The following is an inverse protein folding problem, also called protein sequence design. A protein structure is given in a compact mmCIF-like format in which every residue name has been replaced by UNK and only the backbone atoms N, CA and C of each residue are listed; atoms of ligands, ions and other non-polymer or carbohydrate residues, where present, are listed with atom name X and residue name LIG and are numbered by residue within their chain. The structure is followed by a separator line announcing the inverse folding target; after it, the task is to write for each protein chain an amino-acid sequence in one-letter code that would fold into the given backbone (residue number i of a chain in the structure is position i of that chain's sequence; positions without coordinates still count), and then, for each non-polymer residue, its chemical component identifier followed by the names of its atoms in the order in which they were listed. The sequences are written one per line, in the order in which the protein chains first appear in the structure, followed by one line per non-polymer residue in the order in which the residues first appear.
data_IF_924326010002
#
_entry.id   IF_924326010002
#
_cell.length_a   1.000
_cell.length_b   1.000
_cell.length_c   1.000
_cell.angle_alpha   90.00
_cell.angle_beta   90.00
_cell.angle_gamma   90.00
#
_symmetry.space_group_name_H-M   'P 1'
#
loop_
_entity.id
_entity.type
_entity.pdbx_description
1 polymer ?
#
# COMPACT_ATOMS: atom_id res chain seq x y z
N UNK A 1 -24.09 8.88 3.47
CA UNK A 1 -24.51 8.76 5.02
C UNK A 1 -24.38 9.62 5.76
N UNK A 2 -25.48 9.43 6.30
CA UNK A 2 -25.79 10.58 7.86
C UNK A 2 -24.95 10.29 8.83
N UNK A 3 -24.89 11.77 9.57
CA UNK A 3 -23.60 10.95 10.51
C UNK A 3 -24.03 10.34 11.72
N UNK A 4 -25.37 10.58 11.87
CA UNK A 4 -26.28 9.84 12.98
C UNK A 4 -26.99 8.93 12.91
N UNK A 5 -26.80 8.43 11.65
CA UNK A 5 -27.35 6.82 11.50
C UNK A 5 -26.60 5.79 12.35
N UNK A 6 -27.64 5.08 13.01
CA UNK A 6 -27.11 4.09 14.04
C UNK A 6 -26.73 2.66 13.12
N UNK A 7 -26.66 2.62 11.90
CA UNK A 7 -25.80 1.75 10.84
C UNK A 7 -24.89 2.39 9.78
N UNK A 8 -24.69 3.42 10.42
CA UNK A 8 -23.94 4.64 9.63
C UNK A 8 -22.27 3.56 9.03
N UNK A 9 -22.07 2.68 9.93
CA UNK A 9 -21.23 1.80 9.39
C UNK A 9 -21.28 0.84 7.95
N UNK A 10 -22.91 0.43 8.04
CA UNK A 10 -23.13 -0.39 6.77
C UNK A 10 -23.01 0.62 5.49
N UNK A 11 -23.94 2.12 5.56
CA UNK A 11 -23.83 2.76 4.81
C UNK A 11 -22.70 2.98 4.27
N UNK A 12 -21.58 3.32 4.97
CA UNK A 12 -20.29 3.84 5.26
C UNK A 12 -19.59 2.44 3.55
N UNK A 13 -19.81 1.63 4.38
CA UNK A 13 -19.24 -0.15 3.50
C UNK A 13 -19.78 0.05 2.42
N UNK A 14 -20.87 0.17 1.90
CA UNK A 14 -21.95 -0.19 0.49
C UNK A 14 -21.50 1.13 -0.33
N UNK A 15 -20.62 2.72 0.13
CA UNK A 15 -20.23 3.83 -0.21
C UNK A 15 -18.98 3.29 -1.22
N UNK A 16 -18.16 2.83 0.11
CA UNK A 16 -16.78 2.12 -0.34
C UNK A 16 -17.05 0.95 -1.65
N UNK A 17 -17.90 0.11 -1.30
CA UNK A 17 -17.68 -0.85 -2.68
C UNK A 17 -18.24 0.11 -3.94
N UNK A 18 -19.11 0.89 -3.46
CA UNK A 18 -19.48 1.71 -4.72
C UNK A 18 -18.23 3.10 -5.77
N UNK A 19 -17.15 3.09 -4.54
CA UNK A 19 -16.39 4.02 -4.69
C UNK A 19 -15.38 3.37 -5.08
N UNK A 20 -15.35 1.23 -5.26
CA UNK A 20 -14.17 0.64 -5.61
C UNK A 20 -14.06 0.71 -7.11
N UNK A 21 -14.93 0.48 -8.17
CA UNK A 21 -14.45 0.70 -9.64
C UNK A 21 -14.35 2.24 -10.06
N UNK A 22 -14.21 3.15 -9.27
CA UNK A 22 -13.40 4.36 -9.57
C UNK A 22 -12.74 4.57 -9.41
N UNK A 23 -11.94 3.56 -7.87
CA UNK A 23 -10.26 4.06 -7.44
C UNK A 23 -9.70 3.14 -8.24
N UNK A 24 -10.23 2.20 -8.73
CA UNK A 24 -9.84 1.10 -9.57
C UNK A 24 -9.25 1.86 -11.18
N UNK A 25 -9.86 2.58 -11.64
CA UNK A 25 -9.57 2.92 -12.75
C UNK A 25 -9.27 4.66 -12.55
N UNK A 26 -8.95 4.78 -11.08
CA UNK A 26 -8.76 6.88 -10.89
C UNK A 26 -10.04 7.63 -11.46
N UNK A 27 -9.97 9.10 -10.30
CA UNK A 27 -10.89 9.45 -10.51
C UNK A 27 -10.16 11.23 -11.40
N UNK A 28 -9.69 11.21 -12.87
CA UNK A 28 -8.82 12.21 -12.72
C UNK A 28 -9.12 13.89 -12.73
N UNK A 29 -10.73 13.98 -12.72
CA UNK A 29 -11.41 15.33 -11.95
C UNK A 29 -11.18 15.43 -10.59
N UNK A 30 -10.45 15.14 -9.97
CA UNK A 30 -10.01 15.32 -8.59
C UNK A 30 -8.71 14.70 -8.24
N UNK A 31 -7.98 14.60 -9.67
CA UNK A 31 -6.49 14.30 -9.50
C UNK A 31 -6.13 13.12 -8.71
N UNK A 32 -7.32 11.97 -8.61
CA UNK A 32 -7.25 10.57 -8.03
C UNK A 32 -6.62 9.59 -9.18
N UNK A 33 -5.31 9.26 -8.77
CA UNK A 33 -4.95 8.27 -10.09
C UNK A 33 -4.97 6.77 -9.31
N UNK A 34 -5.11 5.81 -10.70
CA UNK A 34 -5.38 4.41 -10.55
C UNK A 34 -4.98 3.87 -9.36
N UNK A 35 -5.55 2.48 -8.70
CA UNK A 35 -5.00 1.74 -8.19
C UNK A 35 -4.89 0.79 -8.39
N UNK A 36 -5.19 0.68 -9.97
CA UNK A 36 -4.96 -0.96 -11.12
C UNK A 36 -4.26 -0.54 -12.03
N UNK A 37 -2.92 -0.48 -12.58
CA UNK A 37 -2.03 -0.66 -11.12
C UNK A 37 -2.01 0.49 -10.52
N UNK A 38 -1.60 0.35 -9.05
CA UNK A 38 -1.12 1.39 -8.64
C UNK A 38 0.46 1.87 -9.01
N UNK A 39 0.79 2.73 -9.19
CA UNK A 39 1.84 2.99 -9.41
C UNK A 39 2.81 4.37 -8.53
N UNK A 40 4.18 3.12 -7.58
CA UNK A 40 4.91 4.17 -7.38
C UNK A 40 6.19 4.41 -7.75
N UNK A 41 6.46 5.25 -7.56
CA UNK A 41 7.79 6.69 -8.73
C UNK A 41 9.21 5.45 -7.74
N UNK A 42 9.29 5.31 -6.39
CA UNK A 42 10.75 4.87 -5.94
C UNK A 42 10.21 4.68 -4.60
N UNK A 43 11.19 3.17 -4.01
CA UNK A 43 10.84 2.87 -2.83
C UNK A 43 12.34 2.56 -2.29
N UNK A 44 12.97 3.43 -1.62
CA UNK A 44 14.33 2.79 -1.00
C UNK A 44 14.23 1.87 -0.27
N UNK A 45 14.74 0.45 0.37
CA UNK A 45 15.03 0.16 1.52
C UNK A 45 16.92 0.32 1.86
N UNK A 46 16.88 0.96 3.21
CA UNK A 46 18.31 0.90 4.00
C UNK A 46 18.02 0.42 5.10
N UNK A 47 18.45 -1.24 4.82
CA UNK A 47 18.65 -1.68 6.50
C UNK A 47 19.90 -2.17 6.82
N UNK A 48 21.01 -1.27 7.71
CA UNK A 48 22.19 -1.54 7.70
C UNK A 48 23.01 -2.11 9.13
N UNK A 49 22.02 -2.79 9.51
CA UNK A 49 22.86 -3.30 10.43
C UNK A 49 22.10 -4.94 11.04
N UNK A 50 23.49 -5.51 11.27
CA UNK A 50 23.49 -6.53 11.86
C UNK A 50 23.78 -8.24 10.34
N UNK A 51 22.71 -9.58 10.89
CA UNK A 51 22.81 -10.54 9.66
C UNK A 51 23.00 -10.17 8.81
N UNK A 52 22.03 -9.16 8.27
CA UNK A 52 21.27 -8.62 6.77
C UNK A 52 21.52 -7.08 7.26
N UNK A 53 22.54 -6.46 5.56
CA UNK A 53 23.07 -5.25 5.95
C UNK A 53 22.42 -5.01 4.68
N UNK A 54 21.66 -4.82 3.96
CA UNK A 54 21.11 -4.65 2.48
C UNK A 54 20.55 -2.96 2.31
N UNK A 55 20.96 -2.33 1.02
CA UNK A 55 20.10 -1.23 0.72
C UNK A 55 20.01 -1.87 -0.91
N UNK A 56 18.42 -1.51 -1.29
CA UNK A 56 18.10 -1.56 -2.73
C UNK A 56 17.02 -0.46 -2.54
N UNK A 57 16.88 -0.26 -3.84
CA UNK A 57 16.40 0.68 -4.88
C UNK A 57 15.27 -0.01 -5.62
N UNK A 58 13.90 0.46 -5.70
CA UNK A 58 12.97 -0.04 -6.36
C UNK A 58 12.47 0.91 -7.15
N UNK A 59 12.20 0.77 -8.72
CA UNK A 59 11.78 2.42 -9.20
C UNK A 59 10.55 1.69 -9.94
N UNK A 60 9.47 2.61 -10.89
CA UNK A 60 8.75 2.63 -11.73
C UNK A 60 7.67 1.11 -11.09
N UNK A 61 7.76 0.90 -9.62
CA UNK A 61 6.64 0.34 -9.33
C UNK A 61 5.24 0.27 -9.52
N UNK A 62 4.68 -1.11 -10.05
CA UNK A 62 4.03 -1.24 -10.28
C UNK A 62 2.74 -2.18 -9.49
N UNK A 63 2.10 -1.86 -9.03
CA UNK A 63 1.14 -3.23 -7.83
C UNK A 63 -0.14 -2.99 -8.62
N UNK A 64 -0.24 -4.51 -8.92
CA UNK A 64 -1.89 -4.88 -9.39
C UNK A 64 -2.41 -5.51 -7.90
N UNK A 65 -3.96 -5.95 -7.65
CA UNK A 65 -4.96 -6.28 -6.89
C UNK A 65 -4.81 -5.24 -5.88
N UNK A 66 -4.68 -4.15 -5.12
CA UNK A 66 -5.24 -3.28 -4.70
C UNK A 66 -6.72 -2.96 -4.35
N UNK A 67 -7.52 -2.80 -5.20
CA UNK A 67 -9.04 -2.52 -6.06
C UNK A 67 -9.25 -3.75 -5.47
N UNK A 68 -8.95 -5.36 -4.94
CA UNK A 68 -9.47 -6.24 -5.09
C UNK A 68 -9.89 -6.69 -3.00
N UNK A 69 -9.59 -5.38 -2.89
CA UNK A 69 -10.06 -5.29 -1.19
C UNK A 69 -10.84 -6.05 -0.78
N UNK A 70 -11.60 -6.30 0.21
CA UNK A 70 -12.76 -6.73 1.28
C UNK A 70 -12.59 -6.08 2.50
N UNK A 71 -13.39 -5.15 2.73
CA UNK A 71 -14.15 -4.21 3.83
C UNK A 71 -14.14 -4.98 5.16
N UNK A 72 -13.32 -5.23 5.90
CA UNK A 72 -13.52 -6.17 6.90
C UNK A 72 -14.48 -4.93 7.74
N UNK A 73 -13.53 -4.04 8.70
CA UNK A 73 -14.40 -3.50 9.11
C UNK A 73 -14.41 -1.68 8.99
N UNK A 74 -14.56 -0.98 9.47
CA UNK A 74 -14.69 0.54 9.59
C UNK A 74 -14.93 1.25 10.93
N UNK A 75 -13.86 1.81 11.24
CA UNK A 75 -14.41 2.54 12.69
C UNK A 75 -14.20 4.16 12.54
N UNK A 76 -15.40 5.34 12.46
CA UNK A 76 -14.94 6.32 12.66
C UNK A 76 -14.95 7.08 13.55
N UNK A 77 -14.41 8.22 14.72
CA UNK A 77 -14.14 8.49 15.43
C UNK A 77 -14.23 10.03 14.96
N UNK A 78 -15.05 10.86 15.13
CA UNK A 78 -15.74 12.25 14.63
C UNK A 78 -15.28 12.99 15.33
N UNK A 79 -15.00 13.21 16.85
CA UNK A 79 -14.67 13.61 18.18
C UNK A 79 -13.26 13.71 17.62
N UNK A 80 -12.74 12.99 17.50
CA UNK A 80 -11.02 12.75 17.09
C UNK A 80 -10.18 12.91 15.82
N UNK A 81 -11.17 13.23 15.12
CA UNK A 81 -11.21 13.03 13.42
C UNK A 81 -10.27 12.01 13.44
N UNK A 82 -10.80 10.64 13.86
CA UNK A 82 -10.04 9.17 13.05
C UNK A 82 -10.70 8.54 12.46
N UNK A 83 -9.75 8.02 11.67
CA UNK A 83 -10.64 6.83 10.89
C UNK A 83 -9.72 5.40 11.39
N UNK A 84 -10.32 4.47 10.93
CA UNK A 84 -9.78 2.96 11.21
C UNK A 84 -10.48 2.21 10.58
N UNK A 85 -9.66 1.83 9.79
CA UNK A 85 -10.56 0.65 8.55
C UNK A 85 -9.84 -0.47 8.55
N UNK A 86 -10.28 -1.68 8.78
CA UNK A 86 -9.56 -3.03 8.51
C UNK A 86 -9.96 -4.13 7.42
N UNK A 87 -9.20 -4.22 6.25
CA UNK A 87 -8.89 -4.82 4.64
C UNK A 87 -8.37 -6.10 4.79
N UNK A 88 -9.17 -6.53 3.99
CA UNK A 88 -8.23 -7.87 3.48
C UNK A 88 -8.07 -8.07 2.21
N UNK A 89 -7.16 -8.27 1.57
CA UNK A 89 -6.52 -8.26 0.09
C UNK A 89 -6.02 -10.50 0.01
N UNK A 90 -6.86 -10.58 -0.97
CA UNK A 90 -6.40 -11.84 -1.43
C UNK A 90 -4.92 -11.83 -2.40
N UNK A 91 -4.59 -10.74 -2.57
CA UNK A 91 -3.26 -10.93 -3.25
C UNK A 91 -2.79 -9.44 -4.06
N UNK A 92 -2.04 -9.08 -3.73
CA UNK A 92 -1.16 -8.46 -4.67
C UNK A 92 0.27 -8.74 -5.26
N UNK A 93 0.00 -8.19 -6.78
CA UNK A 93 1.44 -8.81 -7.64
C UNK A 93 2.27 -7.41 -7.73
N UNK A 94 3.46 -7.80 -7.81
CA UNK A 94 3.94 -6.16 -7.86
C UNK A 94 5.30 -6.34 -9.16
N UNK A 95 5.68 -5.82 -9.71
CA UNK A 95 6.27 -5.13 -10.91
C UNK A 95 7.32 -3.79 -10.99
N UNK A 96 8.94 -3.78 -10.51
CA UNK A 96 9.60 -3.31 -10.58
C UNK A 96 10.83 -2.88 -11.15
N UNK A 97 11.63 -2.33 -11.54
CA UNK A 97 13.07 -2.21 -11.52
C UNK A 97 13.91 -2.18 -10.19
N UNK A 98 14.57 -2.59 -10.23
CA UNK A 98 15.57 -2.75 -8.69
C UNK A 98 17.41 -3.03 -8.91
N UNK A 99 17.85 -2.25 -7.97
CA UNK A 99 19.45 -2.37 -7.74
C UNK A 99 19.51 -2.25 -6.04
N UNK A 100 20.14 -3.76 -5.80
CA UNK A 100 20.36 -4.00 -4.51
C UNK A 100 22.17 -4.15 -4.53
N UNK A 101 22.47 -3.84 -3.10
CA UNK A 101 23.88 -3.97 -2.87
C UNK A 101 23.84 -4.53 -1.31
N UNK A 102 24.63 -5.20 -0.92
CA UNK A 102 24.76 -5.24 0.62
C UNK A 102 25.42 -6.90 0.50
N UNK A 103 25.05 -7.69 2.33
CA UNK A 103 25.29 -8.71 2.74
C UNK A 103 24.35 -9.36 3.18
N UNK A 104 24.57 -10.80 3.29
CA UNK A 104 23.33 -11.57 4.17
C UNK A 104 24.55 -12.10 4.85
N UNK A 105 25.02 -12.18 6.16
CA UNK A 105 25.75 -12.90 6.92
C UNK A 105 27.19 -12.13 6.12
N UNK A 106 27.93 -13.19 5.83
CA UNK A 106 29.41 -12.84 5.05
C UNK A 106 29.40 -12.86 3.84
N UNK A 107 28.14 -13.12 2.94
CA UNK A 107 28.28 -13.46 1.74
C UNK A 107 27.84 -11.96 1.13
N UNK A 108 28.27 -11.50 0.25
CA UNK A 108 28.47 -10.30 -0.35
C UNK A 108 26.74 -10.23 -1.45
N UNK A 109 26.12 -9.55 -1.48
CA UNK A 109 24.85 -9.70 -2.48
C UNK A 109 24.88 -8.52 -3.19
N UNK A 110 24.79 -8.51 -4.82
CA UNK A 110 24.57 -7.51 -5.23
C UNK A 110 23.75 -7.84 -6.51
N UNK A 111 22.65 -6.60 -7.41
CA UNK A 111 22.32 -7.26 -8.40
C UNK A 111 21.75 -6.12 -9.20
N UNK A 112 21.27 -5.47 -10.22
CA UNK A 112 20.66 -4.73 -10.81
C UNK A 112 19.40 -5.83 -11.97
N UNK A 113 18.21 -5.22 -12.11
CA UNK A 113 17.36 -6.10 -12.87
C UNK A 113 16.22 -5.70 -12.88
N UNK A 114 14.86 -6.55 -13.22
CA UNK A 114 13.81 -6.84 -12.42
C UNK A 114 13.28 -7.47 -11.25
N UNK A 115 12.86 -7.17 -10.70
CA UNK A 115 11.71 -7.75 -9.51
C UNK A 115 10.40 -8.49 -9.69
N UNK A 116 9.97 -8.88 -9.13
CA UNK A 116 8.27 -9.38 -9.36
C UNK A 116 8.22 -10.00 -7.58
N UNK A 117 6.87 -9.25 -7.25
CA UNK A 117 6.56 -9.67 -5.86
C UNK A 117 5.43 -10.38 -6.57
N UNK A 118 4.57 -11.15 -5.21
CA UNK A 118 3.50 -11.86 -5.57
C UNK A 118 3.39 -11.81 -3.63
N UNK A 119 2.18 -11.00 -2.89
CA UNK A 119 1.69 -11.55 -1.63
C UNK A 119 -0.03 -11.68 -1.68
N UNK A 120 0.17 -12.48 -0.80
CA UNK A 120 -1.32 -12.90 -0.71
C UNK A 120 -1.75 -13.46 0.74
N UNK A 121 -3.14 -13.38 0.74
CA UNK A 121 -3.76 -13.60 2.22
C UNK A 121 -3.18 -12.10 3.20
N UNK A 122 -3.53 -11.39 2.87
CA UNK A 122 -2.76 -10.14 3.39
C UNK A 122 -3.64 -9.15 4.38
N UNK A 123 -3.94 -9.18 5.56
CA UNK A 123 -4.80 -8.16 6.39
C UNK A 123 -3.89 -6.81 6.55
N UNK A 124 -4.98 -6.18 5.96
CA UNK A 124 -4.22 -4.40 6.14
C UNK A 124 -5.52 -3.56 7.33
N UNK A 125 -4.81 -3.15 8.50
CA UNK A 125 -4.90 -1.66 8.94
C UNK A 125 -4.73 -0.65 8.78
N UNK A 126 -5.32 0.14 8.27
CA UNK A 126 -5.59 1.45 7.66
C UNK A 126 -5.64 2.33 8.95
N UNK A 127 -4.96 3.77 9.40
CA UNK A 127 -5.02 4.74 10.24
C UNK A 127 -5.10 5.99 9.79
N UNK A 128 -6.44 6.39 9.80
CA UNK A 128 -5.78 8.32 8.87
C UNK A 128 -6.29 9.18 9.98
N UNK A 129 -5.94 10.11 10.75
CA UNK A 129 -6.02 11.39 11.30
C UNK A 129 -6.37 12.48 10.12
N UNK A 130 -7.22 13.06 10.85
CA UNK A 130 -6.82 14.58 10.25
C UNK A 130 -7.59 15.53 10.71
N UNK A 131 -7.87 16.74 10.17
CA UNK A 131 -8.56 17.94 10.66
C UNK A 131 -10.08 18.59 9.95
N UNK A 132 -10.78 19.33 10.55
CA UNK A 132 -11.14 19.80 9.39
C UNK A 132 -11.19 21.36 9.52
N UNK A 133 -11.15 21.24 7.88
CA UNK A 133 -10.85 23.08 7.31
C UNK A 133 -12.06 23.72 7.24
N UNK A 134 -11.95 25.00 7.09
CA UNK A 134 -12.93 25.75 6.42
C UNK A 134 -12.68 26.07 5.31
N UNK A 135 -13.06 26.34 3.83
CA UNK A 135 -12.68 26.78 2.66
C UNK A 135 -14.16 27.58 2.35
N UNK A 136 -14.54 28.67 1.54
CA UNK A 136 -15.19 28.69 0.97
C UNK A 136 -16.75 28.57 1.19
N UNK A 137 -16.59 28.93 2.62
CA UNK A 137 -18.11 28.56 3.63
C UNK A 137 -18.33 27.47 3.74
N UNK A 138 -17.77 26.05 3.76
CA UNK A 138 -17.85 24.86 3.41
C UNK A 138 -16.66 24.19 4.73
N UNK A 139 -17.01 22.84 5.01
CA UNK A 139 -16.68 22.44 5.75
C UNK A 139 -15.61 20.86 5.16
N UNK A 140 -14.41 21.13 4.94
CA UNK A 140 -13.90 19.92 4.59
C UNK A 140 -12.94 19.14 5.16
N UNK A 141 -12.84 18.08 5.06
CA UNK A 141 -12.07 16.84 5.90
C UNK A 141 -10.83 17.16 5.76
N UNK A 142 -9.58 16.99 6.05
CA UNK A 142 -8.07 17.31 5.79
C UNK A 142 -7.31 15.99 6.22
N UNK A 143 -7.13 15.55 5.21
CA UNK A 143 -6.16 14.02 6.15
C UNK A 143 -4.99 14.67 6.48
N UNK A 144 -4.46 14.30 7.06
CA UNK A 144 -3.31 14.88 7.78
C UNK A 144 -1.96 13.87 8.31
N UNK A 145 -2.11 12.73 8.35
CA UNK A 145 -1.90 11.45 8.36
C UNK A 145 -2.45 10.58 7.71
N UNK A 146 -1.64 9.00 7.50
CA UNK A 146 -2.31 7.84 6.78
C UNK A 146 -1.03 6.83 6.93
N UNK A 147 -1.55 5.97 7.93
CA UNK A 147 -0.64 5.22 7.93
C UNK A 147 -1.52 3.72 7.81
N UNK A 148 -0.70 2.95 7.17
CA UNK A 148 -0.93 1.92 7.07
C UNK A 148 -0.35 0.36 7.50
N UNK A 149 -0.71 -0.59 8.50
CA UNK A 149 0.01 -1.33 8.86
C UNK A 149 -0.49 -2.63 8.19
N UNK A 150 0.72 -3.97 7.69
CA UNK A 150 0.32 -4.73 6.58
C UNK A 150 0.46 -6.18 7.54
N UNK A 151 0.13 -7.02 7.60
CA UNK A 151 0.46 -8.50 7.67
C UNK A 151 0.02 -9.65 6.74
N UNK A 152 1.02 -10.15 6.47
CA UNK A 152 1.34 -11.09 4.99
C UNK A 152 1.37 -12.01 5.63
N UNK A 153 0.16 -13.11 4.52
CA UNK A 153 0.56 -14.40 5.10
C UNK A 153 1.70 -15.03 4.44
N UNK A 154 1.21 -14.81 2.80
CA UNK A 154 2.72 -15.23 1.71
C UNK A 154 3.34 -14.49 1.28
N UNK A 155 4.71 -14.59 0.84
CA UNK A 155 5.29 -13.21 0.09
C UNK A 155 6.28 -14.43 -0.94
N UNK A 156 6.59 -13.99 -2.06
CA UNK A 156 7.00 -14.41 -2.96
C UNK A 156 7.90 -13.43 -4.09
N UNK A 157 9.03 -12.98 -3.71
CA UNK A 157 9.99 -12.49 -4.60
C UNK A 157 11.19 -12.97 -5.10
N UNK A 158 10.93 -12.17 -6.69
CA UNK A 158 12.14 -13.05 -7.24
C UNK A 158 12.36 -11.79 -7.99
N UNK A 159 14.09 -11.89 -7.51
CA UNK A 159 15.13 -10.98 -8.28
C UNK A 159 15.56 -11.41 -9.46
N UNK A 160 15.56 -10.49 -10.81
CA UNK A 160 16.38 -11.46 -11.65
C UNK A 160 17.92 -10.64 -11.39
N UNK A 161 18.63 -11.66 -12.12
CA UNK A 161 20.23 -11.04 -12.21
C UNK A 161 20.88 -11.06 -10.56
N UNK A 162 20.26 -11.03 -9.43
CA UNK A 162 20.85 -11.38 -8.53
C UNK A 162 22.49 -12.16 -8.47
N UNK A 163 23.75 -11.69 -7.73
CA UNK A 163 24.63 -12.16 -7.80
C UNK A 163 25.16 -11.81 -9.27
N UNK A 164 25.03 -10.73 -10.02
CA UNK A 164 25.28 -10.69 -11.21
C UNK A 164 25.17 -11.94 -12.38
N UNK A 165 24.51 -12.73 -12.36
CA UNK A 165 23.39 -13.92 -12.95
C UNK A 165 25.04 -15.51 -12.44
N UNK A 166 25.43 -15.26 -11.47
CA UNK A 166 26.05 -16.35 -10.98
C UNK A 166 25.09 -17.37 -10.72
N UNK A 167 24.67 -18.87 -11.19
CA UNK A 167 23.83 -19.83 -11.35
C UNK A 167 24.00 -20.78 -9.87
N UNK A 168 25.44 -20.51 -9.78
CA UNK A 168 25.69 -21.27 -8.20
C UNK A 168 25.58 -20.90 -7.10
N UNK A 169 24.88 -19.71 -6.94
CA UNK A 169 24.72 -19.41 -5.82
C UNK A 169 22.79 -18.41 -6.28
#
# INVERSE_FOLDING_TARGET
CHRSDPRLSDCIKNSVESLRPLLARGIPEFDIPSCEPLCIPEVVIDRGAGAVAVRSTYRDIKVYGPSQFVLRHIRIDMERNRIRIKLWLPRLQLTSKYTMEGRILMMPISGTGTSRGNYTNIDATVSMHGQRIKKDNETYFNVKDFYVDFNIGHATIQLDDLFNGNKEL
#
